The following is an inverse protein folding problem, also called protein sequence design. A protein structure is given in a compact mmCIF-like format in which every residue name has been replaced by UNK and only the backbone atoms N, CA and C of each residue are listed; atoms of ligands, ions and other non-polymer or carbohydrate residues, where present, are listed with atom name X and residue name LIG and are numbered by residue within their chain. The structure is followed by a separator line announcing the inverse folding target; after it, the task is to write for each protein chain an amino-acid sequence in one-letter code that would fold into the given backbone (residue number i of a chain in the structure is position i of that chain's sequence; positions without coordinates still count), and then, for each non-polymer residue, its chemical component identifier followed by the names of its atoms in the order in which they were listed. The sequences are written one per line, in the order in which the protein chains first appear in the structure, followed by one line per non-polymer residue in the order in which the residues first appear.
data_IF_124993109151
#
_entry.id   IF_124993109151
#
_cell.length_a   1.000
_cell.length_b   1.000
_cell.length_c   1.000
_cell.angle_alpha   90.00
_cell.angle_beta   90.00
_cell.angle_gamma   90.00
#
_symmetry.space_group_name_H-M   'P 1'
#
loop_
_entity.id
_entity.type
_entity.pdbx_description
1 polymer ?
#
# COMPACT_ATOMS: atom_id res chain seq x y z
N UNK A 1 -6.60 -80.58 -47.31
CA UNK A 1 -6.14 -79.66 -45.80
C UNK A 1 -6.62 -77.88 -46.55
N UNK A 2 -7.11 -77.11 -45.93
CA UNK A 2 -7.14 -76.07 -46.06
C UNK A 2 -6.07 -74.93 -45.13
N UNK A 3 -5.53 -74.24 -45.48
CA UNK A 3 -4.34 -73.44 -44.45
C UNK A 3 -4.99 -72.54 -43.47
N UNK A 4 -4.58 -72.88 -42.39
CA UNK A 4 -4.96 -72.17 -41.05
C UNK A 4 -3.92 -70.36 -41.24
N UNK A 5 -4.37 -69.46 -41.69
CA UNK A 5 -4.29 -68.14 -41.56
C UNK A 5 -3.83 -68.08 -40.08
N UNK A 6 -2.21 -66.78 -39.20
CA UNK A 6 -2.03 -66.72 -38.22
C UNK A 6 -3.36 -65.84 -37.64
N UNK A 7 -4.18 -66.11 -36.43
CA UNK A 7 -4.68 -64.78 -36.36
C UNK A 7 -3.55 -63.72 -35.15
N UNK A 8 -3.61 -62.45 -36.02
CA UNK A 8 -3.04 -61.53 -34.97
C UNK A 8 -3.92 -61.21 -33.82
N UNK A 9 -3.18 -60.75 -32.49
CA UNK A 9 -4.31 -60.45 -31.52
C UNK A 9 -4.44 -59.28 -31.75
N UNK A 10 -5.55 -58.20 -31.85
CA UNK A 10 -6.10 -57.18 -31.78
C UNK A 10 -5.29 -56.33 -30.54
N UNK A 11 -4.40 -55.77 -30.89
CA UNK A 11 -3.69 -54.74 -29.92
C UNK A 11 -5.06 -54.00 -29.33
N UNK A 12 -4.43 -53.88 -28.10
CA UNK A 12 -5.41 -53.21 -26.68
C UNK A 12 -5.56 -51.40 -27.61
N UNK A 13 -7.00 -50.51 -26.68
CA UNK A 13 -7.16 -49.91 -27.24
C UNK A 13 -6.44 -48.71 -26.25
N UNK A 14 -5.69 -47.32 -27.10
CA UNK A 14 -4.89 -46.25 -26.73
C UNK A 14 -5.50 -46.24 -24.95
N UNK A 15 -4.15 -46.35 -23.77
CA UNK A 15 -4.53 -45.97 -22.52
C UNK A 15 -4.49 -44.47 -23.30
N UNK A 16 -5.40 -44.55 -22.11
CA UNK A 16 -6.00 -42.71 -21.96
C UNK A 16 -5.31 -42.45 -20.96
N UNK A 17 -4.76 -41.50 -20.87
CA UNK A 17 -3.67 -40.64 -19.65
C UNK A 17 -4.19 -40.81 -18.15
N UNK A 18 -4.33 -41.09 -17.16
CA UNK A 18 -4.70 -40.87 -16.19
C UNK A 18 -5.48 -39.86 -15.85
N UNK A 19 -6.71 -39.56 -16.35
CA UNK A 19 -7.25 -38.02 -15.89
C UNK A 19 -7.18 -37.26 -14.88
N UNK A 20 -6.99 -38.94 -13.63
CA UNK A 20 -7.12 -37.76 -12.35
C UNK A 20 -6.18 -37.16 -12.21
N UNK A 21 -4.91 -37.12 -11.88
CA UNK A 21 -3.49 -35.65 -12.18
C UNK A 21 -3.82 -34.81 -12.67
N UNK A 22 -4.62 -34.91 -13.90
CA UNK A 22 -5.10 -33.79 -14.88
C UNK A 22 -5.96 -32.52 -13.97
N UNK A 23 -7.23 -33.88 -13.30
CA UNK A 23 -8.16 -33.22 -12.27
C UNK A 23 -7.48 -31.94 -11.25
N UNK A 24 -6.49 -33.27 -10.87
CA UNK A 24 -6.01 -32.45 -9.29
C UNK A 24 -5.58 -31.38 -9.83
N UNK A 25 -4.53 -30.98 -10.66
CA UNK A 25 -3.91 -29.96 -11.23
C UNK A 25 -4.47 -28.68 -11.89
N UNK A 26 -5.85 -28.86 -12.79
CA UNK A 26 -6.64 -28.07 -12.71
C UNK A 26 -7.43 -27.87 -11.07
N UNK A 27 -8.08 -28.62 -10.17
CA UNK A 27 -8.62 -27.87 -9.52
C UNK A 27 -7.38 -27.16 -8.41
N UNK A 28 -5.94 -27.46 -8.27
CA UNK A 28 -5.23 -26.39 -8.02
C UNK A 28 -5.34 -24.84 -8.69
N UNK A 29 -4.64 -25.45 -9.84
CA UNK A 29 -4.79 -23.71 -10.52
C UNK A 29 -6.16 -23.15 -10.22
N UNK A 30 -7.50 -23.62 -10.00
CA UNK A 30 -8.51 -22.88 -10.03
C UNK A 30 -8.29 -22.25 -8.38
N UNK A 31 -7.65 -22.91 -7.72
CA UNK A 31 -7.97 -22.53 -5.75
C UNK A 31 -6.56 -21.65 -6.10
N UNK A 32 -5.54 -21.64 -6.78
CA UNK A 32 -4.33 -20.49 -7.05
C UNK A 32 -5.44 -19.52 -7.80
N UNK A 33 -6.15 -19.25 -8.43
CA UNK A 33 -6.38 -18.20 -9.26
C UNK A 33 -7.53 -17.55 -7.99
N UNK A 34 -8.35 -18.36 -7.53
CA UNK A 34 -9.25 -17.83 -6.68
C UNK A 34 -8.30 -17.29 -5.29
N UNK A 35 -7.63 -17.53 -5.11
CA UNK A 35 -6.79 -16.57 -3.98
C UNK A 35 -6.12 -15.45 -4.33
N UNK A 36 -5.66 -15.67 -5.84
CA UNK A 36 -5.05 -14.13 -6.18
C UNK A 36 -6.44 -13.29 -6.74
N UNK A 37 -7.53 -13.88 -7.07
CA UNK A 37 -8.47 -12.99 -7.45
C UNK A 37 -8.75 -11.94 -6.20
N UNK A 38 -9.08 -12.80 -5.01
CA UNK A 38 -9.77 -12.08 -3.92
C UNK A 38 -8.19 -11.44 -3.24
N UNK A 39 -6.53 -11.60 -3.68
CA UNK A 39 -5.87 -10.33 -3.31
C UNK A 39 -5.95 -9.49 -3.81
N UNK A 40 -6.12 -9.89 -5.27
CA UNK A 40 -6.42 -8.02 -5.75
C UNK A 40 -7.23 -7.28 -5.52
N UNK A 41 -8.71 -8.17 -5.63
CA UNK A 41 -9.59 -7.53 -5.11
C UNK A 41 -9.46 -6.76 -3.83
N UNK A 42 -9.01 -7.47 -2.55
CA UNK A 42 -8.20 -6.71 -1.34
C UNK A 42 -7.27 -5.35 -1.52
N UNK A 43 -6.20 -5.92 -2.59
CA UNK A 43 -5.42 -4.58 -2.53
C UNK A 43 -6.10 -3.20 -3.84
N UNK A 44 -7.45 -3.63 -4.34
CA UNK A 44 -8.06 -2.38 -5.05
C UNK A 44 -8.62 -2.01 -4.04
N UNK A 45 -9.46 -2.61 -3.42
CA UNK A 45 -10.27 -1.77 -2.01
C UNK A 45 -9.68 -0.94 -1.08
N UNK A 46 -8.35 -1.38 -0.89
CA UNK A 46 -7.03 -0.29 -0.28
C UNK A 46 -6.59 0.61 -0.81
N UNK A 47 -6.17 0.61 -2.28
CA UNK A 47 -5.96 1.40 -2.96
C UNK A 47 -6.77 2.50 -3.04
N UNK A 48 -8.00 2.11 -3.25
CA UNK A 48 -9.19 3.50 -3.41
C UNK A 48 -9.42 3.90 -2.15
N UNK A 49 -9.66 2.82 -1.28
CA UNK A 49 -9.85 3.82 0.15
C UNK A 49 -8.49 4.86 0.67
N UNK A 50 -7.08 4.61 0.13
CA UNK A 50 -6.07 5.13 0.14
C UNK A 50 -6.41 6.40 -0.42
N UNK A 51 -6.77 6.64 -1.64
CA UNK A 51 -7.19 7.66 -2.35
C UNK A 51 -7.99 8.44 -2.25
N UNK A 52 -9.09 8.15 -1.70
CA UNK A 52 -10.21 8.53 -0.97
C UNK A 52 -10.03 9.37 0.32
N UNK A 53 -8.87 9.11 1.07
CA UNK A 53 -8.61 9.61 1.99
C UNK A 53 -7.56 10.76 2.16
N UNK A 54 -6.31 10.77 1.07
CA UNK A 54 -5.87 11.46 0.26
C UNK A 54 -6.75 12.88 -0.35
N UNK A 55 -7.50 12.60 -0.89
CA UNK A 55 -8.29 13.47 -1.79
C UNK A 55 -9.12 14.76 -0.46
N UNK A 56 -9.56 14.01 0.26
CA UNK A 56 -10.21 14.63 1.42
C UNK A 56 -8.95 15.36 2.30
N UNK A 57 -8.27 14.90 2.19
CA UNK A 57 -6.73 15.78 3.31
C UNK A 57 -6.28 17.11 2.22
N UNK A 58 -6.40 16.74 1.00
CA UNK A 58 -5.98 17.65 -0.13
C UNK A 58 -6.66 18.48 -0.15
N UNK A 59 -8.28 18.16 -0.18
CA UNK A 59 -9.19 19.66 -0.04
C UNK A 59 -9.28 20.32 1.02
N UNK A 60 -9.24 19.34 2.45
CA UNK A 60 -9.43 20.30 3.86
C UNK A 60 -8.13 20.78 3.75
N UNK A 61 -6.86 20.45 3.19
CA UNK A 61 -5.15 21.57 2.97
C UNK A 61 -5.62 22.60 2.54
N UNK A 62 -6.02 22.30 1.21
CA UNK A 62 -6.43 23.88 0.20
C UNK A 62 -7.18 24.25 0.41
N UNK A 63 -8.49 24.29 1.18
CA UNK A 63 -9.47 25.43 2.39
C UNK A 63 -8.98 25.60 3.50
N UNK A 64 -8.15 25.47 4.22
CA UNK A 64 -6.95 25.78 5.09
C UNK A 64 -5.83 26.74 4.59
N UNK A 65 -5.12 26.66 3.42
CA UNK A 65 -4.49 27.22 2.91
C UNK A 65 -5.01 28.78 2.60
N UNK A 66 -6.13 28.59 1.28
CA UNK A 66 -6.83 29.82 1.36
C UNK A 66 -7.52 30.82 2.40
N UNK A 67 -8.10 30.28 3.83
CA UNK A 67 -7.96 30.87 4.42
C UNK A 67 -7.51 31.28 5.54
N UNK A 68 -5.74 30.55 5.10
CA UNK A 68 -4.43 31.08 6.02
C UNK A 68 -3.78 32.41 5.63
N UNK A 69 -4.20 32.18 3.55
CA UNK A 69 -3.62 33.48 3.06
C UNK A 69 -4.75 34.90 2.89
N UNK A 70 -6.06 34.60 3.51
CA UNK A 70 -6.95 35.36 3.68
C UNK A 70 -6.57 36.18 5.18
N UNK A 71 -6.57 35.53 5.55
CA UNK A 71 -6.22 36.17 7.34
C UNK A 71 -4.91 36.65 7.40
N UNK A 72 -3.69 36.28 6.61
CA UNK A 72 -2.18 36.99 6.62
C UNK A 72 -2.76 38.31 5.60
N UNK A 73 -3.67 38.65 4.79
CA UNK A 73 -4.19 39.69 4.49
C UNK A 73 -4.96 40.63 5.11
N UNK A 74 -5.95 40.08 5.92
CA UNK A 74 -6.57 40.83 6.36
C UNK A 74 -5.91 41.32 8.14
N UNK A 75 -4.73 41.12 8.12
CA UNK A 75 -4.29 41.45 8.79
C UNK A 75 -4.36 40.65 10.40
N UNK A 76 -5.36 39.61 10.54
CA UNK A 76 -5.63 38.93 11.53
C UNK A 76 -5.74 37.74 11.98
N UNK A 77 -4.82 37.31 12.77
CA UNK A 77 -4.40 36.64 13.54
C UNK A 77 -5.58 35.07 13.41
N UNK A 78 -4.89 33.81 13.00
CA UNK A 78 -6.02 33.05 12.70
C UNK A 78 -7.04 32.43 14.16
N UNK A 79 -8.57 33.24 13.90
CA UNK A 79 -9.67 32.88 15.01
C UNK A 79 -10.49 31.65 14.17
N UNK A 80 -9.52 30.45 15.22
CA UNK A 80 -10.34 29.22 14.76
C UNK A 80 -9.53 27.95 14.80
N UNK A 81 -8.16 28.30 14.13
CA UNK A 81 -6.95 27.10 14.54
C UNK A 81 -6.52 27.46 15.85
N UNK A 82 -6.03 26.54 16.56
CA UNK A 82 -5.13 27.17 17.97
C UNK A 82 -3.84 27.30 17.37
N UNK A 83 -3.71 29.29 17.10
CA UNK A 83 -2.54 29.89 17.02
C UNK A 83 -1.18 29.40 17.74
N UNK A 84 -1.31 27.69 18.11
CA UNK A 84 -0.18 27.27 19.02
C UNK A 84 -0.23 25.51 19.24
N UNK A 85 -1.09 25.24 18.35
CA UNK A 85 -1.07 23.60 18.51
C UNK A 85 0.07 23.36 17.93
N UNK A 86 1.40 23.83 17.91
CA UNK A 86 2.38 23.24 17.69
C UNK A 86 2.55 21.72 17.71
N UNK A 87 2.59 20.54 17.12
CA UNK A 87 2.82 19.18 16.98
C UNK A 87 4.19 19.38 17.99
N UNK A 88 3.86 17.79 19.24
CA UNK A 88 5.14 18.17 19.86
C UNK A 88 6.43 17.67 19.53
N UNK A 89 6.29 17.09 18.27
CA UNK A 89 7.72 17.14 17.96
C UNK A 89 8.01 18.86 17.36
N UNK A 90 7.00 20.13 16.86
CA UNK A 90 7.93 21.08 16.54
C UNK A 90 8.06 21.71 17.65
N UNK A 91 7.26 21.22 19.06
CA UNK A 91 7.54 22.08 20.39
C UNK A 91 9.28 21.62 20.95
N UNK A 92 9.98 19.74 20.39
CA UNK A 92 10.46 19.42 20.85
C UNK A 92 11.70 19.84 19.81
N UNK A 93 11.88 20.87 19.32
CA UNK A 93 12.45 21.21 17.93
C UNK A 93 12.98 22.93 18.12
N UNK A 94 11.59 23.61 18.61
CA UNK A 94 11.53 24.90 19.67
C UNK A 94 12.30 24.11 20.53
N UNK A 95 12.00 23.95 21.33
CA UNK A 95 12.69 23.40 22.80
C UNK A 95 14.11 23.28 22.60
N UNK A 96 14.34 22.27 21.71
CA UNK A 96 15.90 21.82 21.18
C UNK A 96 16.69 23.28 20.80
N UNK A 97 16.54 24.15 19.83
CA UNK A 97 16.69 25.43 19.26
C UNK A 97 16.93 26.90 20.16
N UNK A 98 16.02 26.69 21.32
CA UNK A 98 16.17 27.65 22.27
C UNK A 98 17.19 27.31 23.13
N UNK A 99 17.63 25.75 23.66
CA UNK A 99 18.77 25.48 24.01
C UNK A 99 19.86 25.50 23.78
N UNK A 100 20.08 25.69 22.26
CA UNK A 100 21.34 25.69 21.57
C UNK A 100 21.47 27.04 21.61
N UNK A 101 20.44 27.72 21.25
CA UNK A 101 20.73 29.53 21.26
C UNK A 101 21.39 30.33 22.88
N UNK A 102 20.98 29.12 23.84
CA UNK A 102 21.43 29.93 24.97
C UNK A 102 22.31 29.38 25.89
N UNK A 103 22.62 28.07 24.66
CA UNK A 103 24.39 27.82 25.40
C UNK A 103 25.41 28.75 25.48
N UNK A 104 25.95 29.20 26.21
CA UNK A 104 26.98 30.28 25.85
C UNK A 104 28.21 29.17 25.09
N UNK A 105 28.88 29.72 24.21
CA UNK A 105 30.13 28.93 23.66
C UNK A 105 30.97 29.66 24.73
N UNK A 106 31.28 28.41 25.77
CA UNK A 106 32.35 28.21 26.61
C UNK A 106 33.34 27.29 25.76
N UNK A 107 34.15 28.80 25.97
CA UNK A 107 35.90 28.71 25.78
C UNK A 107 36.56 29.48 25.42
N UNK A 108 36.62 30.50 26.14
CA UNK A 108 37.78 31.48 26.23
C UNK A 108 39.19 30.78 26.05
N UNK A 109 39.79 30.62 24.52
CA UNK A 109 41.55 30.67 24.92
C UNK A 109 42.51 31.48 25.72
N UNK A 110 42.57 30.64 26.83
CA UNK A 110 44.19 31.20 27.51
C UNK A 110 44.78 31.90 26.74
N UNK A 111 45.52 33.10 27.15
CA UNK A 111 46.77 33.80 27.11
C UNK A 111 47.07 34.66 28.64
#
# INVERSE_FOLDING_TARGET
SPQKKPSAPLGDPPRTPPLAPVLQLLRNQLQEKDALIRHLENDWERSRAQREREERLLVTAWYNMGLALQQQEAGTPPRGLPSGAQSFLAQQRLATAARRARAPHGRAPSS
#
